data_IF_716802108281
#
_entry.id   IF_716802108281
#
_cell.length_a   1.000
_cell.length_b   1.000
_cell.length_c   1.000
_cell.angle_alpha   90.00
_cell.angle_beta   90.00
_cell.angle_gamma   90.00
#
_symmetry.space_group_name_H-M   'P 1'
#
loop_
_entity.id
_entity.type
_entity.pdbx_description
1 polymer ?
#
# COMPACT_ATOMS: atom_id res chain seq x y z
N UNK A 1 11.88 12.40 9.87
CA UNK A 1 10.54 11.94 9.80
C UNK A 1 9.68 13.23 10.11
N UNK A 2 9.50 13.85 9.49
CA UNK A 2 8.25 15.16 8.95
C UNK A 2 6.85 14.03 9.70
N UNK A 3 6.45 14.76 11.09
CA UNK A 3 5.36 14.04 11.75
C UNK A 3 4.11 14.72 10.66
N UNK A 4 3.43 14.18 9.94
CA UNK A 4 2.06 13.89 9.07
C UNK A 4 1.10 14.54 10.03
N UNK A 5 0.75 15.57 10.14
CA UNK A 5 -0.34 16.27 11.03
C UNK A 5 -1.51 15.98 10.32
N UNK A 6 -2.05 14.61 10.55
CA UNK A 6 -3.19 13.92 10.60
C UNK A 6 -4.61 15.01 10.09
N UNK A 7 -4.91 15.59 9.30
CA UNK A 7 -5.74 16.97 9.23
C UNK A 7 -7.32 15.73 9.00
N UNK A 8 -8.35 15.74 9.13
CA UNK A 8 -9.57 14.95 8.93
C UNK A 8 -10.81 16.06 8.79
N UNK A 9 -11.32 15.67 7.85
CA UNK A 9 -12.91 16.02 7.78
C UNK A 9 -13.85 15.59 8.31
N UNK A 10 -14.60 16.56 8.75
CA UNK A 10 -15.66 16.37 10.16
C UNK A 10 -16.90 16.06 9.43
N UNK A 11 -17.76 15.59 9.74
CA UNK A 11 -19.41 16.11 9.27
C UNK A 11 -20.28 16.67 10.54
N UNK A 12 -21.43 17.10 10.55
CA UNK A 12 -22.16 17.72 11.20
C UNK A 12 -22.73 17.31 12.26
N UNK A 13 -22.34 15.77 12.37
CA UNK A 13 -22.39 15.22 13.69
C UNK A 13 -21.28 14.67 14.15
N UNK A 14 -20.68 14.97 14.20
CA UNK A 14 -19.24 14.78 14.73
C UNK A 14 -18.23 14.13 14.38
N UNK A 15 -18.14 13.16 12.84
CA UNK A 15 -17.76 12.15 12.75
C UNK A 15 -17.00 11.90 11.27
N UNK A 16 -16.02 11.54 11.78
CA UNK A 16 -14.53 11.45 10.37
C UNK A 16 -14.84 11.19 9.31
N UNK A 17 -15.09 11.66 8.47
CA UNK A 17 -15.68 11.12 7.14
C UNK A 17 -14.26 11.00 6.16
N UNK A 18 -13.46 12.09 5.64
CA UNK A 18 -12.00 12.00 5.25
C UNK A 18 -10.76 12.00 5.97
N UNK A 19 -9.79 12.23 5.36
CA UNK A 19 -8.71 12.68 5.82
C UNK A 19 -7.90 13.43 4.63
N UNK A 20 -7.13 14.29 5.28
CA UNK A 20 -6.18 14.85 3.94
C UNK A 20 -5.24 14.36 4.40
N UNK A 21 -3.97 13.69 3.58
CA UNK A 21 -3.16 13.31 3.26
C UNK A 21 -1.46 14.16 2.19
N UNK A 22 -0.37 13.96 2.73
CA UNK A 22 0.78 14.46 1.63
C UNK A 22 0.51 13.90 0.45
N UNK A 23 0.12 14.01 -0.76
CA UNK A 23 -0.09 13.05 -1.72
C UNK A 23 1.33 11.82 -2.37
N UNK A 24 2.64 12.06 -1.74
CA UNK A 24 3.38 11.02 -1.49
C UNK A 24 3.00 9.87 -0.54
N UNK A 25 2.10 10.33 0.51
CA UNK A 25 2.22 9.19 1.71
C UNK A 25 0.70 8.86 1.12
N UNK A 26 -0.02 8.90 0.09
CA UNK A 26 -1.59 8.08 -0.77
C UNK A 26 -0.38 7.23 -1.52
N UNK A 27 -0.30 7.81 -1.98
CA UNK A 27 0.75 6.82 -3.56
C UNK A 27 1.34 5.93 -2.93
N UNK A 28 2.29 6.27 -1.69
CA UNK A 28 2.86 4.79 -1.36
C UNK A 28 1.91 3.77 -0.53
N UNK A 29 0.69 4.63 -0.10
CA UNK A 29 -0.67 3.39 0.41
C UNK A 29 -1.12 3.09 -0.44
N UNK A 30 -1.28 3.65 -2.16
CA UNK A 30 -1.65 2.81 -3.02
C UNK A 30 -0.60 1.50 -3.46
N UNK A 31 1.19 1.91 -3.85
CA UNK A 31 1.64 0.76 -3.77
C UNK A 31 2.11 -0.22 -2.81
N UNK A 32 1.96 -0.11 -1.72
CA UNK A 32 2.03 -0.78 -0.50
C UNK A 32 0.67 -2.14 -0.63
N UNK A 33 -0.70 -1.43 -1.05
CA UNK A 33 -1.76 -2.41 -1.71
C UNK A 33 -1.77 -3.12 -2.57
N UNK A 34 -1.28 -2.51 -3.84
CA UNK A 34 -0.57 -3.30 -5.26
C UNK A 34 -0.16 -4.21 -4.52
N UNK A 35 1.29 -4.04 -4.20
CA UNK A 35 1.94 -5.37 -3.24
C UNK A 35 1.48 -6.27 -2.64
N UNK A 36 0.33 -6.22 -1.98
CA UNK A 36 -0.05 -7.15 -0.99
C UNK A 36 -1.03 -7.84 -1.68
N UNK A 37 -1.66 -7.24 -3.40
CA UNK A 37 -2.65 -7.96 -4.40
C UNK A 37 -1.25 -8.97 -5.19
N UNK A 38 -0.51 -8.62 -5.28
CA UNK A 38 0.38 -9.07 -5.96
C UNK A 38 1.07 -10.28 -4.73
N UNK A 39 1.16 -10.59 -3.92
CA UNK A 39 1.46 -11.82 -2.47
C UNK A 39 0.70 -12.57 -3.00
N UNK A 40 -1.04 -12.31 -2.57
CA UNK A 40 -2.14 -12.66 -2.07
C UNK A 40 -2.16 -13.52 -3.72
N UNK A 41 -2.05 -13.27 -5.09
CA UNK A 41 -2.51 -13.79 -6.06
C UNK A 41 -1.34 -14.89 -6.32
N UNK A 42 -0.43 -14.67 -5.84
CA UNK A 42 1.16 -15.84 -6.10
C UNK A 42 1.42 -16.98 -4.78
N UNK A 43 0.32 -16.43 -3.79
CA UNK A 43 0.24 -17.04 -2.41
C UNK A 43 0.33 -18.68 -2.67
N UNK A 44 -0.28 -19.00 -3.58
CA UNK A 44 -0.13 -20.51 -4.20
C UNK A 44 0.74 -21.07 -5.15
N UNK A 45 1.05 -20.20 -5.52
CA UNK A 45 2.58 -20.28 -6.54
C UNK A 45 3.33 -21.42 -6.51
N UNK A 46 4.34 -22.03 -6.97
CA UNK A 46 5.00 -22.89 -6.75
C UNK A 46 6.43 -21.92 -6.57
N UNK A 47 7.46 -22.24 -5.57
CA UNK A 47 8.55 -21.49 -5.70
C UNK A 47 9.30 -22.15 -6.60
N UNK A 48 10.42 -20.91 -7.20
CA UNK A 48 10.94 -21.64 -7.89
C UNK A 48 12.82 -21.57 -7.25
N UNK A 49 13.99 -22.09 -8.02
CA UNK A 49 14.97 -21.82 -7.11
C UNK A 49 15.71 -20.64 -7.98
N UNK A 50 16.45 -19.77 -6.90
CA UNK A 50 17.70 -18.91 -7.07
C UNK A 50 18.01 -19.10 -8.59
N UNK A 51 18.64 -20.46 -9.00
CA UNK A 51 19.44 -20.55 -10.12
C UNK A 51 18.23 -20.78 -11.50
N UNK A 52 16.83 -21.01 -10.99
CA UNK A 52 16.15 -20.95 -11.90
C UNK A 52 15.93 -19.34 -12.44
N UNK A 53 15.07 -18.75 -11.45
CA UNK A 53 14.82 -17.34 -11.27
C UNK A 53 15.89 -16.75 -12.52
N UNK A 54 17.20 -17.05 -11.80
CA UNK A 54 18.77 -16.06 -12.86
C UNK A 54 18.59 -16.25 -14.76
N UNK A 55 18.08 -17.63 -15.23
CA UNK A 55 17.54 -18.01 -16.28
C UNK A 55 16.62 -17.33 -16.97
N UNK A 56 15.70 -16.73 -15.99
CA UNK A 56 14.42 -16.14 -16.62
C UNK A 56 14.26 -14.92 -16.39
N UNK A 57 15.56 -14.22 -15.72
CA UNK A 57 15.78 -12.92 -15.63
C UNK A 57 16.77 -12.68 -17.26
#
# INVERSE_FOLDING_TARGET
>A
MTVAHEQYVVNENGERVAIILPIEEYEKMKEDLHDLAIVAERRNEKTISFEEMKRIL
#
